data_IF_027782658576
#
_entry.id   IF_027782658576
#
_cell.length_a   1.000
_cell.length_b   1.000
_cell.length_c   1.000
_cell.angle_alpha   90.00
_cell.angle_beta   90.00
_cell.angle_gamma   90.00
#
_symmetry.space_group_name_H-M   'P 1'
#
loop_
_entity.id
_entity.type
_entity.pdbx_description
1 polymer ?
#
# COMPACT_ATOMS: atom_id res chain seq x y z
N UNK A 1 -15.29 8.50 11.33
CA UNK A 1 -14.67 7.19 10.78
C UNK A 1 -13.36 7.75 9.83
N UNK A 2 -12.61 7.48 9.96
CA UNK A 2 -11.46 7.54 9.14
C UNK A 2 -10.94 7.30 7.60
N UNK A 3 -10.52 7.65 6.88
CA UNK A 3 -10.56 7.08 5.31
C UNK A 3 -8.89 7.00 5.14
N UNK A 4 -8.43 5.97 4.86
CA UNK A 4 -7.05 5.39 4.51
C UNK A 4 -6.78 4.89 3.10
N UNK A 5 -5.91 4.86 2.71
CA UNK A 5 -5.62 3.34 1.53
C UNK A 5 -3.80 3.32 2.32
N UNK A 6 -3.91 1.73 1.42
CA UNK A 6 -2.69 1.06 2.25
C UNK A 6 -1.78 0.70 0.78
N UNK A 7 -0.46 1.18 0.92
CA UNK A 7 0.55 0.76 0.08
C UNK A 7 1.61 -0.25 0.27
N UNK A 8 1.83 -1.50 -0.44
CA UNK A 8 2.39 -2.76 0.00
C UNK A 8 3.43 -2.33 -1.38
N UNK A 9 5.17 -3.01 -1.05
CA UNK A 9 6.14 -3.47 -2.24
C UNK A 9 6.44 -4.43 -1.41
N UNK A 10 6.83 -4.90 -2.18
CA UNK A 10 8.05 -6.53 -2.33
C UNK A 10 9.11 -6.23 -3.24
N UNK A 11 10.21 -7.24 -3.08
CA UNK A 11 11.36 -7.61 -4.00
C UNK A 11 10.97 -8.67 -4.70
N UNK A 12 11.16 -8.68 -5.97
CA UNK A 12 10.68 -10.08 -6.74
C UNK A 12 11.82 -10.96 -6.58
N UNK A 13 12.98 -10.78 -5.90
CA UNK A 13 13.97 -11.27 -5.96
C UNK A 13 14.21 -12.82 -4.25
N UNK A 14 13.01 -12.32 -3.71
CA UNK A 14 13.03 -13.15 -2.01
C UNK A 14 11.77 -13.21 -1.50
N UNK A 15 10.49 -12.36 -2.13
CA UNK A 15 9.27 -12.44 -1.90
C UNK A 15 8.16 -12.99 -2.65
N UNK A 16 7.03 -13.52 -2.20
CA UNK A 16 5.87 -14.00 -2.67
C UNK A 16 5.05 -13.01 -3.08
N UNK A 17 3.70 -13.77 -3.29
CA UNK A 17 2.57 -12.95 -3.31
C UNK A 17 2.16 -13.52 -1.77
N UNK A 18 2.44 -14.28 -1.32
CA UNK A 18 1.83 -14.09 0.41
C UNK A 18 2.10 -12.89 0.93
N UNK A 19 4.00 -12.93 0.30
CA UNK A 19 3.84 -11.79 1.24
C UNK A 19 3.49 -10.38 1.31
N UNK A 20 2.50 -9.88 -0.01
CA UNK A 20 1.99 -9.12 0.13
C UNK A 20 0.56 -9.11 0.60
N UNK A 21 0.27 -10.15 0.48
CA UNK A 21 -1.10 -10.73 1.62
C UNK A 21 -1.11 -10.26 2.85
N UNK A 22 0.32 -10.88 3.63
CA UNK A 22 0.84 -10.23 4.69
C UNK A 22 0.46 -9.27 5.00
N UNK A 23 1.01 -8.38 4.22
CA UNK A 23 0.87 -6.59 4.13
C UNK A 23 -0.05 -6.37 4.15
N UNK A 24 -1.09 -6.62 3.55
CA UNK A 24 -2.62 -6.13 3.08
C UNK A 24 -3.15 -6.55 4.41
N UNK A 25 -3.30 -7.65 5.00
CA UNK A 25 -4.19 -8.54 6.05
C UNK A 25 -3.34 -7.41 7.13
N UNK A 26 -2.41 -7.25 7.43
CA UNK A 26 -2.18 -6.25 8.76
C UNK A 26 -2.75 -5.36 8.75
N UNK A 27 -2.54 -4.29 7.59
CA UNK A 27 -2.96 -2.75 7.32
C UNK A 27 -4.83 -2.85 7.84
N UNK A 28 -5.26 -3.97 6.69
CA UNK A 28 -6.93 -4.25 6.79
C UNK A 28 -7.05 -4.69 8.25
N UNK A 29 -6.19 -5.16 9.13
CA UNK A 29 -6.78 -5.40 10.59
C UNK A 29 -6.85 -4.21 11.37
N UNK A 30 -5.34 -3.00 11.13
CA UNK A 30 -5.27 -2.03 11.42
C UNK A 30 -6.51 -0.94 11.81
N UNK A 31 -6.51 -0.86 10.37
CA UNK A 31 -8.17 0.00 9.77
C UNK A 31 -8.93 -0.45 10.46
N UNK A 32 -9.27 -1.36 10.73
CA UNK A 32 -10.63 -2.49 11.32
C UNK A 32 -10.57 -1.87 12.99
N UNK A 33 -9.88 -2.05 13.74
CA UNK A 33 -8.97 -1.73 14.96
C UNK A 33 -9.41 -0.59 15.51
N UNK A 34 -8.82 0.70 14.73
CA UNK A 34 -8.82 1.82 14.61
C UNK A 34 -10.31 2.45 13.93
N UNK A 35 -11.18 1.90 13.43
CA UNK A 35 -12.51 2.28 12.71
C UNK A 35 -11.82 3.07 11.60
N UNK A 36 -11.12 2.59 11.06
CA UNK A 36 -10.53 3.53 9.18
C UNK A 36 -11.20 2.83 8.21
N UNK A 37 -11.53 3.48 7.13
CA UNK A 37 -12.26 2.89 5.87
C UNK A 37 -10.98 2.73 5.19
N UNK A 38 -10.57 2.08 4.48
CA UNK A 38 -9.82 1.44 3.48
C UNK A 38 -10.66 1.78 1.95
N UNK A 39 -10.18 2.86 1.07
CA UNK A 39 -10.72 3.56 -0.15
C UNK A 39 -9.82 2.76 -1.42
N UNK A 40 -8.26 2.46 -1.03
CA UNK A 40 -7.63 1.62 -2.29
C UNK A 40 -6.73 1.01 -1.45
N UNK A 41 -6.21 0.47 -2.56
CA UNK A 41 -4.93 -0.44 -1.89
C UNK A 41 -3.41 0.12 -3.41
N UNK A 42 -2.84 0.34 -2.90
CA UNK A 42 -1.62 0.36 -4.24
C UNK A 42 -0.62 -0.73 -3.60
N UNK A 43 0.00 -1.51 -5.19
CA UNK A 43 1.15 -2.51 -4.99
C UNK A 43 2.23 -1.98 -5.77
N UNK A 44 3.42 -2.56 -5.03
CA UNK A 44 4.41 -2.29 -6.30
C UNK A 44 5.03 -3.32 -6.22
N UNK A 45 5.54 -4.06 -7.37
CA UNK A 45 6.60 -5.16 -7.29
C UNK A 45 7.53 -4.85 -8.52
N UNK A 46 8.81 -4.80 -7.41
CA UNK A 46 10.40 -4.75 -7.75
C UNK A 46 10.62 -5.86 -8.73
N UNK A 47 11.16 -4.91 -9.60
CA UNK A 47 11.50 -5.81 -10.64
C UNK A 47 12.88 -6.24 -10.80
N UNK A 48 13.49 -7.16 -11.10
CA UNK A 48 14.95 -7.34 -10.59
C UNK A 48 15.56 -6.69 -12.35
N UNK A 49 16.39 -6.21 -11.77
CA UNK A 49 17.13 -5.55 -12.94
C UNK A 49 16.52 -4.46 -13.25
N UNK A 50 15.73 -3.95 -13.03
CA UNK A 50 14.87 -2.81 -13.48
C UNK A 50 15.29 -1.55 -12.52
N UNK A 51 15.06 -0.38 -12.89
CA UNK A 51 15.11 0.97 -11.68
C UNK A 51 13.51 0.90 -11.21
N UNK A 52 14.05 1.66 -10.12
CA UNK A 52 13.03 1.88 -8.97
C UNK A 52 11.86 2.74 -9.16
N UNK A 53 10.83 2.52 -9.96
CA UNK A 53 9.80 3.28 -10.99
C UNK A 53 8.56 3.59 -10.23
N UNK A 54 8.52 2.26 -9.38
CA UNK A 54 6.99 2.21 -8.24
C UNK A 54 5.71 3.36 -8.73
N UNK A 55 5.46 2.65 -10.12
CA UNK A 55 4.13 3.58 -10.69
C UNK A 55 2.84 3.57 -9.93
N UNK A 56 3.19 3.32 -8.95
CA UNK A 56 1.65 2.56 -7.99
C UNK A 56 1.73 3.65 -6.64
N UNK A 57 3.25 4.17 -6.28
CA UNK A 57 3.52 4.77 -5.65
C UNK A 57 3.09 6.43 -6.06
N UNK A 58 3.37 6.56 -7.18
CA UNK A 58 3.89 7.64 -7.79
C UNK A 58 2.15 8.13 -7.86
N UNK A 59 1.66 7.07 -8.36
CA UNK A 59 -0.06 7.40 -8.45
C UNK A 59 -0.62 7.82 -7.10
N UNK A 60 -0.61 6.66 -6.40
CA UNK A 60 -1.00 7.44 -5.09
C UNK A 60 -0.26 9.04 -4.04
N UNK A 61 0.70 9.28 -4.95
CA UNK A 61 0.68 10.24 -4.07
C UNK A 61 0.24 11.32 -5.05
N UNK A 62 -0.02 11.48 -6.31
CA UNK A 62 -0.53 12.11 -6.97
C UNK A 62 -2.28 12.24 -6.61
N UNK A 63 -2.92 11.13 -6.57
CA UNK A 63 -3.77 11.14 -5.89
C UNK A 63 -4.11 11.64 -4.44
N UNK A 64 -3.56 11.49 -3.92
CA UNK A 64 -3.10 12.45 -2.51
C UNK A 64 -3.32 13.49 -2.33
N UNK A 65 -2.94 14.70 -3.68
CA UNK A 65 -3.29 15.69 -3.72
C UNK A 65 -4.47 16.24 -3.81
N UNK A 66 -5.52 15.27 -3.65
CA UNK A 66 -7.08 15.54 -3.89
C UNK A 66 -7.55 15.64 -2.46
N UNK A 67 -6.48 14.84 -1.34
CA UNK A 67 -7.46 15.11 0.00
C UNK A 67 -8.16 14.48 0.06
N UNK A 68 -8.52 12.91 -0.46
CA UNK A 68 -9.35 11.89 -0.37
C UNK A 68 -9.16 11.29 0.47
N UNK A 69 -8.22 10.78 1.36
CA UNK A 69 -8.69 10.27 2.67
C UNK A 69 -7.21 10.60 3.21
N UNK A 70 -7.26 10.15 4.87
CA UNK A 70 -7.00 10.96 5.74
C UNK A 70 -5.08 10.49 6.42
N UNK A 71 -5.47 8.97 5.91
CA UNK A 71 -3.99 8.64 6.35
C UNK A 71 -3.68 7.32 4.81
N UNK A 72 -2.29 6.92 5.13
CA UNK A 72 -1.74 5.72 4.03
C UNK A 72 -1.00 4.97 4.82
N UNK A 73 -1.66 3.61 5.07
CA UNK A 73 -1.21 2.55 5.87
C UNK A 73 0.08 1.79 5.34
N UNK A 74 1.21 1.46 5.81
CA UNK A 74 2.24 0.87 4.89
C UNK A 74 2.37 -0.43 6.34
N UNK A 75 3.40 -1.17 5.73
CA UNK A 75 3.82 -2.41 7.13
C UNK A 75 5.64 -2.56 6.88
N UNK A 76 5.88 -1.81 7.80
CA UNK A 76 7.76 -1.75 8.01
C UNK A 76 8.29 -2.78 8.23
#
# INVERSE_FOLDING_TARGET
>A
MKTAVIYARYSCDAQTEQSIEGQLHVCEEYARTHDILILNTYIDRAMTGMNDNRPDFQRMIKDSAKHEWDYILVET
#
